data_IF_746560821399
#
_entry.id   IF_746560821399
#
_cell.length_a   1.000
_cell.length_b   1.000
_cell.length_c   1.000
_cell.angle_alpha   90.00
_cell.angle_beta   90.00
_cell.angle_gamma   90.00
#
_symmetry.space_group_name_H-M   'P 1'
#
loop_
_entity.id
_entity.type
_entity.pdbx_description
1 polymer ?
#
# COMPACT_ATOMS: atom_id res chain seq x y z
N UNK A 1 0.45 -5.12 -31.04
CA UNK A 1 1.69 -4.88 -30.63
C UNK A 1 1.29 -5.72 -29.19
N UNK A 2 1.77 -6.68 -28.49
CA UNK A 2 1.87 -7.56 -27.58
C UNK A 2 2.53 -6.47 -26.70
N UNK A 3 1.79 -5.83 -25.24
CA UNK A 3 2.66 -5.23 -24.14
C UNK A 3 3.19 -5.92 -23.47
N UNK A 4 4.63 -5.38 -23.25
CA UNK A 4 5.56 -6.36 -22.37
C UNK A 4 5.79 -5.62 -21.39
N UNK A 5 6.33 -6.25 -20.37
CA UNK A 5 7.34 -6.31 -19.19
C UNK A 5 8.19 -5.69 -19.50
N UNK A 6 9.04 -4.96 -19.48
CA UNK A 6 10.49 -4.55 -19.75
C UNK A 6 11.28 -4.30 -18.62
N UNK A 7 10.67 -3.70 -17.59
CA UNK A 7 11.67 -3.21 -16.62
C UNK A 7 10.64 -4.02 -15.52
N UNK A 8 11.27 -5.24 -14.29
CA UNK A 8 10.82 -5.88 -13.46
C UNK A 8 11.09 -5.22 -12.21
N UNK A 9 10.53 -5.51 -11.22
CA UNK A 9 11.01 -5.12 -10.07
C UNK A 9 11.99 -6.60 -9.41
N UNK A 10 11.52 -7.65 -8.98
CA UNK A 10 12.06 -8.35 -8.67
C UNK A 10 11.85 -9.90 -9.23
N UNK A 11 12.48 -10.70 -9.37
CA UNK A 11 11.93 -12.02 -9.94
C UNK A 11 13.34 -13.25 -11.19
N UNK A 12 12.85 -14.09 -10.96
CA UNK A 12 14.04 -14.88 -11.82
C UNK A 12 14.84 -14.52 -13.11
N UNK A 13 14.02 -13.02 -13.91
CA UNK A 13 14.83 -12.93 -14.90
C UNK A 13 15.64 -11.51 -14.49
N UNK A 14 15.76 -11.21 -13.07
CA UNK A 14 16.72 -10.11 -12.42
C UNK A 14 17.44 -10.73 -10.73
N UNK A 15 18.56 -9.98 -10.98
CA UNK A 15 19.47 -10.33 -9.88
C UNK A 15 18.55 -9.86 -8.51
N UNK A 16 18.22 -10.44 -7.78
CA UNK A 16 17.49 -10.10 -6.38
C UNK A 16 18.49 -10.23 -5.32
N UNK A 17 18.50 -9.91 -4.60
CA UNK A 17 19.97 -9.37 -3.75
C UNK A 17 20.52 -8.22 -3.13
N UNK A 18 20.51 -7.30 -3.84
CA UNK A 18 20.89 -5.91 -4.13
C UNK A 18 20.00 -5.25 -2.87
N UNK A 19 19.81 -5.27 -1.96
CA UNK A 19 18.78 -4.09 -0.63
C UNK A 19 19.70 -2.86 -0.54
N UNK A 20 19.20 -1.76 -1.72
CA UNK A 20 19.65 -0.53 -1.10
C UNK A 20 18.60 -0.19 -0.59
N UNK A 21 19.11 0.88 0.33
CA UNK A 21 18.56 2.22 1.19
C UNK A 21 17.30 2.77 0.41
N UNK A 22 16.66 3.69 0.74
CA UNK A 22 15.83 4.81 -0.14
C UNK A 22 16.32 5.98 -0.09
N UNK A 23 16.82 6.40 -1.13
CA UNK A 23 17.15 7.87 -0.94
C UNK A 23 16.35 8.83 -1.01
N UNK A 24 16.20 10.14 -0.25
CA UNK A 24 15.20 10.79 -0.18
C UNK A 24 14.19 11.58 -1.26
N UNK A 25 15.15 11.48 -2.31
CA UNK A 25 14.51 11.59 -3.91
C UNK A 25 13.21 10.22 -4.00
N UNK A 26 13.72 9.36 -3.87
CA UNK A 26 12.51 7.94 -3.74
C UNK A 26 11.52 8.36 -3.81
N UNK A 27 10.87 8.86 -2.66
CA UNK A 27 9.70 9.30 -1.36
C UNK A 27 9.36 11.16 -2.14
N UNK A 28 9.91 11.57 -2.90
CA UNK A 28 9.80 13.02 -3.51
C UNK A 28 8.80 13.07 -4.83
N UNK A 29 8.58 13.68 -5.77
CA UNK A 29 7.32 13.91 -6.51
C UNK A 29 7.93 13.30 -7.81
N UNK A 30 7.02 12.32 -8.62
CA UNK A 30 7.90 12.00 -9.65
C UNK A 30 7.17 12.53 -10.53
N UNK A 31 6.01 12.52 -10.95
CA UNK A 31 5.04 12.65 -12.01
C UNK A 31 5.47 13.60 -12.38
N UNK A 32 5.03 14.47 -13.84
CA UNK A 32 4.70 15.19 -14.57
C UNK A 32 3.68 15.42 -14.29
N UNK A 33 3.02 16.50 -13.83
CA UNK A 33 1.67 17.56 -13.38
C UNK A 33 0.84 17.08 -14.42
N UNK A 34 1.09 18.02 -15.85
CA UNK A 34 1.02 18.29 -16.62
C UNK A 34 0.26 17.09 -17.72
N UNK A 35 1.14 16.12 -17.66
CA UNK A 35 0.92 14.37 -18.50
C UNK A 35 -0.30 14.25 -18.02
N UNK A 36 -1.40 13.95 -19.28
CA UNK A 36 -2.64 13.51 -18.70
C UNK A 36 -2.45 12.14 -18.44
N UNK A 37 -3.23 11.00 -17.57
CA UNK A 37 -3.45 9.71 -17.48
C UNK A 37 -2.19 9.39 -15.94
N UNK A 38 -1.88 10.62 -15.64
CA UNK A 38 -0.60 10.47 -14.34
C UNK A 38 -1.55 10.64 -13.02
N UNK A 39 -0.51 9.85 -12.06
CA UNK A 39 -1.38 9.45 -10.78
C UNK A 39 -0.08 9.47 -9.94
N UNK A 40 -0.03 10.24 -8.43
CA UNK A 40 0.74 9.66 -7.38
C UNK A 40 0.15 9.67 -6.14
N UNK A 41 0.37 8.90 -5.33
CA UNK A 41 0.13 9.41 -3.33
C UNK A 41 1.21 8.97 -2.68
N UNK A 42 0.74 9.37 -1.61
CA UNK A 42 1.56 9.06 -0.83
C UNK A 42 0.15 8.60 0.43
N UNK A 43 0.57 7.20 0.95
CA UNK A 43 -0.46 6.73 1.63
C UNK A 43 0.83 6.62 3.03
N UNK A 44 -0.15 7.04 4.19
CA UNK A 44 0.21 6.57 5.75
C UNK A 44 -0.64 5.72 6.01
N UNK A 45 -0.80 5.28 7.20
CA UNK A 45 -1.31 4.34 8.18
C UNK A 45 -0.91 4.38 9.41
N UNK A 46 -1.82 4.28 10.57
CA UNK A 46 -1.29 3.50 11.46
C UNK A 46 -2.81 2.89 12.49
N UNK A 47 -1.64 1.56 13.18
CA UNK A 47 -2.39 1.14 14.13
C UNK A 47 -2.51 1.79 15.64
N UNK A 48 -3.35 2.30 16.24
CA UNK A 48 -2.83 2.84 17.37
C UNK A 48 -3.39 2.16 18.93
N UNK A 49 -2.84 2.34 19.51
CA UNK A 49 -2.86 1.50 21.25
C UNK A 49 -4.21 1.67 21.62
N UNK A 50 -4.96 2.41 21.81
CA UNK A 50 -6.34 2.82 22.19
C UNK A 50 -7.16 2.30 20.85
N UNK A 51 -6.99 1.38 20.30
CA UNK A 51 -8.04 0.57 19.49
C UNK A 51 -8.37 1.50 18.00
N UNK A 52 -8.04 2.62 17.83
CA UNK A 52 -7.96 3.01 16.41
C UNK A 52 -7.17 2.75 15.62
N UNK A 53 -7.62 2.66 13.69
CA UNK A 53 -6.98 2.62 13.14
C UNK A 53 -7.17 3.90 12.07
N UNK A 54 -6.11 4.66 11.89
CA UNK A 54 -6.23 5.87 10.84
C UNK A 54 -5.40 5.31 9.73
N UNK A 55 -6.11 6.18 8.84
CA UNK A 55 -5.39 6.03 7.21
C UNK A 55 -5.26 7.62 6.55
N UNK A 56 -4.28 8.23 6.00
CA UNK A 56 -3.92 9.62 4.96
C UNK A 56 -3.45 9.18 4.25
N UNK A 57 -4.00 9.96 3.45
CA UNK A 57 -3.60 9.75 1.62
C UNK A 57 -3.80 11.83 1.19
N UNK A 58 -2.42 11.44 0.58
CA UNK A 58 -2.09 12.91 -0.32
C UNK A 58 -2.27 12.47 -1.55
N UNK A 59 -2.74 13.06 -2.34
CA UNK A 59 -2.75 12.42 -3.69
C UNK A 59 -2.53 13.54 -4.72
N UNK A 60 -1.01 14.04 -5.26
CA UNK A 60 -0.57 14.84 -6.03
C UNK A 60 -1.90 14.83 -7.37
N UNK A 61 -2.18 13.46 -7.88
CA UNK A 61 -3.37 14.39 -8.90
C UNK A 61 -4.15 12.86 -8.72
N UNK A 62 -5.47 12.82 -8.52
CA UNK A 62 -6.34 12.09 -8.68
C UNK A 62 -6.30 11.38 -10.42
N UNK A 63 -6.59 9.92 -10.40
CA UNK A 63 -6.87 9.48 -11.65
C UNK A 63 -8.14 9.85 -12.23
N UNK A 64 -9.74 9.86 -12.21
CA UNK A 64 -10.65 10.58 -12.90
C UNK A 64 -10.33 12.00 -13.18
N UNK A 65 -10.39 12.49 -11.98
CA UNK A 65 -10.49 13.76 -11.65
C UNK A 65 -9.59 14.74 -12.37
N UNK A 66 -8.37 14.48 -12.24
CA UNK A 66 -7.19 14.96 -12.66
C UNK A 66 -7.01 16.16 -11.23
N UNK A 67 -7.81 15.88 -9.93
CA UNK A 67 -7.10 17.06 -9.04
C UNK A 67 -6.10 16.65 -8.52
N UNK A 68 -5.66 18.12 -7.45
CA UNK A 68 -5.15 16.98 -6.22
C UNK A 68 -5.96 16.68 -4.96
N UNK A 69 -5.36 16.55 -3.88
CA UNK A 69 -6.51 15.89 -2.67
C UNK A 69 -5.91 15.30 -1.23
N UNK A 70 -6.31 15.59 -0.31
CA UNK A 70 -6.21 14.59 0.65
C UNK A 70 -7.37 13.69 1.02
N UNK A 71 -6.88 12.46 1.81
CA UNK A 71 -8.08 11.43 2.24
C UNK A 71 -8.07 11.34 3.95
N UNK A 72 -8.91 11.72 4.32
CA UNK A 72 -8.78 11.14 5.98
C UNK A 72 -9.74 9.76 5.95
N UNK A 73 -9.56 8.39 6.90
CA UNK A 73 -10.39 7.95 6.94
C UNK A 73 -9.65 7.06 8.10
N UNK A 74 -11.18 7.36 9.18
CA UNK A 74 -10.63 6.86 10.88
C UNK A 74 -11.67 5.69 11.39
N UNK A 75 -10.93 4.09 11.46
CA UNK A 75 -11.68 2.96 12.13
C UNK A 75 -11.74 3.45 13.28
N UNK A 76 -12.63 3.56 13.85
CA UNK A 76 -13.01 3.43 15.48
C UNK A 76 -13.05 2.26 16.27
N UNK A 77 -12.66 2.13 17.81
CA UNK A 77 -12.33 0.68 18.61
C UNK A 77 -13.85 -0.15 18.36
N UNK A 78 -14.73 0.90 17.81
CA UNK A 78 -16.44 0.25 18.15
C UNK A 78 -17.03 -0.52 16.28
N UNK A 79 -15.78 -0.14 15.59
CA UNK A 79 -16.00 -0.68 14.55
C UNK A 79 -16.29 -0.19 13.08
N UNK A 80 -16.45 1.52 13.82
CA UNK A 80 -17.57 2.53 12.51
C UNK A 80 -16.64 3.56 12.35
N UNK A 81 -16.39 3.05 10.47
CA UNK A 81 -15.93 4.00 9.69
C UNK A 81 -15.97 5.52 9.36
N UNK A 82 -15.34 6.58 9.56
CA UNK A 82 -15.27 7.70 9.17
C UNK A 82 -14.32 8.04 7.68
N UNK A 83 -14.80 8.64 6.82
CA UNK A 83 -13.65 8.59 5.43
C UNK A 83 -14.52 10.43 4.98
N UNK A 84 -13.34 10.97 5.05
CA UNK A 84 -13.24 12.57 4.19
C UNK A 84 -12.20 12.62 3.44
N UNK A 85 -12.82 12.77 1.88
CA UNK A 85 -12.11 12.91 0.70
C UNK A 85 -11.95 14.20 0.38
N UNK A 86 -11.55 15.18 0.72
CA UNK A 86 -10.92 16.57 -0.07
C UNK A 86 -10.40 16.61 -1.53
N UNK A 87 -11.37 17.27 -1.84
CA UNK A 87 -10.29 18.03 -3.33
C UNK A 87 -9.78 19.43 -3.22
N UNK A 88 -8.44 19.54 -3.98
CA UNK A 88 -7.88 20.82 -3.93
C UNK A 88 -7.28 21.50 -5.72
N UNK A 89 -7.31 22.45 -6.03
CA UNK A 89 -6.90 23.17 -6.77
C UNK A 89 -5.32 22.62 -7.18
N UNK A 90 -4.81 22.85 -8.17
CA UNK A 90 -3.48 21.99 -8.88
C UNK A 90 -2.66 23.27 -7.93
N UNK A 91 -3.00 24.67 -7.90
CA UNK A 91 -2.18 25.56 -7.41
C UNK A 91 -2.07 25.25 -5.89
N UNK A 92 -2.74 24.65 -5.14
CA UNK A 92 -2.48 24.38 -3.93
C UNK A 92 -1.62 23.71 -3.22
N UNK A 93 -1.12 22.74 -4.44
CA UNK A 93 0.06 21.85 -3.98
C UNK A 93 1.44 22.33 -4.84
N UNK A 94 2.21 22.40 -2.99
CA UNK A 94 3.41 22.09 -3.18
C UNK A 94 3.77 21.10 -3.28
N UNK A 95 5.04 20.39 -3.76
CA UNK A 95 6.12 19.46 -3.41
C UNK A 95 7.36 19.41 -4.61
N UNK A 96 8.09 18.82 -3.20
CA UNK A 96 9.57 18.88 -3.83
C UNK A 96 9.82 17.68 -4.64
N UNK A 97 10.78 17.61 -5.89
CA UNK A 97 10.95 16.54 -6.41
C UNK A 97 12.64 15.95 -5.80
N UNK A 98 12.78 16.56 -4.84
CA UNK A 98 14.39 15.82 -4.00
C UNK A 98 14.17 15.09 -2.65
N UNK A 99 13.03 15.96 -2.40
CA UNK A 99 12.72 15.69 -0.64
C UNK A 99 11.01 15.07 -0.58
N UNK A 100 10.86 14.09 0.32
CA UNK A 100 9.29 14.07 0.84
C UNK A 100 8.92 15.01 1.50
N UNK A 101 8.85 16.78 0.52
CA UNK A 101 8.08 17.74 1.30
C UNK A 101 7.31 18.36 0.06
N UNK A 102 5.74 17.94 0.86
CA UNK A 102 4.65 18.01 0.40
C UNK A 102 3.89 18.83 1.05
N UNK A 103 3.39 19.69 0.42
CA UNK A 103 1.54 20.78 1.08
C UNK A 103 0.65 20.78 -0.02
N UNK A 104 -0.63 20.37 0.73
CA UNK A 104 -1.85 20.60 -0.52
C UNK A 104 -2.68 21.38 0.66
N UNK A 105 -2.95 22.36 0.34
CA UNK A 105 -3.65 23.54 1.39
C UNK A 105 -2.99 23.96 2.73
N UNK A 106 -3.35 23.39 3.83
CA UNK A 106 -2.99 23.40 4.87
C UNK A 106 -2.08 22.21 5.33
N UNK A 107 -2.78 21.61 4.68
CA UNK A 107 -2.45 19.49 5.02
C UNK A 107 -0.87 19.61 4.16
N UNK A 108 -0.13 18.46 5.14
CA UNK A 108 1.49 18.46 4.80
C UNK A 108 2.10 17.57 5.40
N UNK A 109 2.81 16.83 5.03
CA UNK A 109 4.18 16.06 4.78
C UNK A 109 5.44 16.41 5.04
N UNK A 110 5.86 16.54 5.85
CA UNK A 110 7.60 16.94 6.15
C UNK A 110 8.65 16.00 7.23
N UNK A 111 9.69 15.87 6.47
CA UNK A 111 10.20 15.03 6.77
C UNK A 111 11.69 15.47 7.79
N UNK A 112 12.32 14.93 8.77
CA UNK A 112 13.49 15.40 9.12
C UNK A 112 14.39 14.25 9.07
N UNK A 113 15.94 14.03 8.21
CA UNK A 113 16.87 13.09 8.23
C UNK A 113 17.87 13.70 8.77
N UNK A 114 18.27 14.96 9.60
CA UNK A 114 18.98 15.13 10.05
C UNK A 114 19.67 14.90 11.39
N UNK A 115 20.53 14.36 11.85
CA UNK A 115 21.10 13.69 12.86
C UNK A 115 20.49 12.64 13.48
N UNK A 116 19.73 11.74 12.68
CA UNK A 116 19.11 10.30 13.20
C UNK A 116 19.40 9.43 12.56
N UNK A 117 19.90 7.96 12.62
CA UNK A 117 20.10 6.98 12.20
C UNK A 117 18.86 6.80 11.27
N UNK A 118 17.75 6.96 11.71
CA UNK A 118 15.81 6.63 10.60
C UNK A 118 15.40 8.20 11.16
N UNK A 119 14.77 8.07 9.06
CA UNK A 119 13.94 8.98 9.28
C UNK A 119 12.84 9.40 9.92
N UNK A 120 12.36 10.57 10.36
CA UNK A 120 11.03 11.45 11.09
C UNK A 120 10.18 11.52 10.34
N UNK A 121 8.95 11.25 10.03
CA UNK A 121 8.32 11.96 9.22
C UNK A 121 6.85 12.71 9.76
N UNK A 122 6.61 13.46 9.69
CA UNK A 122 5.29 14.63 10.36
C UNK A 122 4.46 14.90 9.49
N UNK A 123 3.22 14.01 9.14
CA UNK A 123 1.90 14.66 9.08
C UNK A 123 1.23 14.86 9.77
N UNK A 124 0.34 16.24 8.88
CA UNK A 124 -0.77 17.13 9.19
C UNK A 124 -2.48 17.31 8.23
N UNK A 125 -3.03 16.75 8.56
CA UNK A 125 -4.23 16.43 7.76
C UNK A 125 -5.67 17.07 8.60
N UNK A 126 -6.02 18.27 8.65
CA UNK A 126 -6.72 18.90 9.22
C UNK A 126 -8.04 19.37 8.38
N UNK A 127 -9.58 18.33 8.40
CA UNK A 127 -10.72 18.70 7.67
C UNK A 127 -11.98 18.85 8.34
N UNK A 128 -11.21 20.08 9.14
CA UNK A 128 -12.89 20.47 10.10
C UNK A 128 -12.98 19.59 11.36
N UNK A 129 -14.31 18.61 11.65
CA UNK A 129 -14.14 17.67 12.55
C UNK A 129 -13.29 16.47 12.58
N UNK A 130 -12.57 16.69 12.04
CA UNK A 130 -11.54 15.37 11.79
C UNK A 130 -10.35 15.97 11.02
N UNK A 131 -8.78 14.97 11.49
CA UNK A 131 -7.78 15.25 11.49
C UNK A 131 -6.62 14.44 11.81
N UNK A 132 -5.44 14.63 11.38
CA UNK A 132 -4.61 14.25 12.04
C UNK A 132 -2.79 14.18 12.31
N UNK A 133 -2.22 14.91 13.21
CA UNK A 133 -0.97 15.30 13.61
C UNK A 133 0.17 14.32 14.28
N UNK A 134 0.60 13.96 12.70
CA UNK A 134 0.95 12.58 13.58
C UNK A 134 2.20 12.27 13.43
N UNK A 135 3.47 11.94 14.46
CA UNK A 135 4.82 11.83 13.52
C UNK A 135 5.12 10.20 13.48
N UNK A 136 6.01 10.15 12.84
CA UNK A 136 6.36 8.30 12.50
C UNK A 136 8.03 8.67 12.73
N UNK A 137 8.49 7.88 13.68
CA UNK A 137 9.67 7.65 13.40
C UNK A 137 10.15 6.28 13.12
N UNK A 138 11.21 5.99 12.37
CA UNK A 138 11.21 5.08 11.75
C UNK A 138 11.65 3.87 12.40
N UNK A 139 11.83 2.52 12.34
CA UNK A 139 12.18 1.45 12.89
C UNK A 139 13.33 0.65 12.00
N UNK A 140 12.45 0.97 10.95
CA UNK A 140 13.52 -0.12 9.59
C UNK A 140 13.44 0.90 8.31
N UNK A 141 14.91 1.07 8.03
CA UNK A 141 15.14 1.86 6.80
C UNK A 141 14.09 1.73 5.58
N UNK A 142 13.63 2.47 4.82
CA UNK A 142 13.17 2.35 3.82
C UNK A 142 13.45 1.55 2.57
N UNK A 143 12.88 0.95 2.23
CA UNK A 143 12.89 0.02 1.16
C UNK A 143 11.72 0.03 0.03
N UNK A 144 12.98 -0.21 -1.10
CA UNK A 144 12.12 -0.41 -2.98
C UNK A 144 12.46 -1.62 -3.30
N UNK A 145 11.46 -1.92 -4.13
CA UNK A 145 11.98 -3.21 -5.05
C UNK A 145 12.22 -3.05 -5.89
N UNK A 146 13.62 -3.43 -6.21
CA UNK A 146 14.31 -3.52 -7.11
C UNK A 146 14.82 -1.60 -7.22
N UNK A 147 14.78 -0.97 -8.35
CA UNK A 147 14.74 0.64 -9.08
C UNK A 147 13.33 1.46 -8.24
N UNK A 148 12.81 0.86 -7.63
CA UNK A 148 11.30 1.29 -7.15
C UNK A 148 10.48 1.83 -8.18
N UNK A 149 10.40 1.13 -9.48
CA UNK A 149 9.28 1.09 -10.85
C UNK A 149 9.42 -0.09 -11.29
N UNK A 150 8.58 -0.28 -12.39
CA UNK A 150 8.15 -1.05 -13.00
C UNK A 150 8.05 -0.37 -14.10
N UNK A 151 8.37 -1.50 -15.45
CA UNK A 151 8.02 -0.76 -16.71
C UNK A 151 7.03 -1.97 -17.64
N UNK A 152 6.39 -1.22 -18.26
CA UNK A 152 5.07 -1.89 -19.12
C UNK A 152 5.15 -1.46 -20.55
N UNK A 153 5.61 -2.00 -21.32
CA UNK A 153 6.10 -1.65 -23.16
C UNK A 153 7.24 -0.29 -23.18
N UNK A 154 7.00 0.77 -23.66
CA UNK A 154 7.71 2.14 -23.90
C UNK A 154 7.52 2.95 -23.27
N UNK A 155 6.24 2.91 -22.17
CA UNK A 155 6.11 4.49 -21.68
C UNK A 155 5.06 4.31 -20.53
N UNK A 156 4.75 3.11 -20.41
CA UNK A 156 4.15 3.10 -18.79
C UNK A 156 5.03 2.50 -17.75
N UNK A 157 4.45 3.05 -16.93
CA UNK A 157 5.30 3.01 -15.46
C UNK A 157 4.57 2.72 -14.15
N UNK A 158 5.08 2.22 -13.28
CA UNK A 158 3.94 2.23 -11.95
C UNK A 158 5.59 2.19 -10.72
N UNK A 159 5.22 2.96 -10.26
CA UNK A 159 6.62 3.18 -8.97
C UNK A 159 5.60 2.33 -7.61
N UNK A 160 6.39 2.14 -6.59
CA UNK A 160 6.18 2.04 -5.49
C UNK A 160 7.67 1.69 -4.39
N UNK A 161 7.56 2.48 -3.73
CA UNK A 161 8.22 2.93 -2.56
C UNK A 161 7.59 2.92 -1.38
N UNK A 162 8.77 1.75 -0.19
CA UNK A 162 8.14 1.87 1.50
C UNK A 162 8.98 2.35 1.79
N UNK A 163 8.81 3.81 2.02
CA UNK A 163 9.48 4.80 3.28
C UNK A 163 9.60 4.55 4.27
N UNK A 164 8.50 3.71 4.99
CA UNK A 164 8.55 3.02 6.50
C UNK A 164 7.78 1.96 6.38
N UNK A 165 8.90 0.77 6.94
CA UNK A 165 8.24 -0.44 6.61
C UNK A 165 7.65 -0.57 7.91
N UNK A 166 8.44 -0.16 8.93
CA UNK A 166 7.38 0.31 10.37
C UNK A 166 7.93 1.28 10.67
N UNK A 167 7.15 1.95 11.86
CA UNK A 167 7.43 2.96 12.45
C UNK A 167 6.57 3.42 13.60
N UNK A 168 7.46 3.50 14.77
CA UNK A 168 6.49 4.35 15.97
C UNK A 168 6.16 5.41 15.64
N UNK A 169 4.60 5.69 16.28
CA UNK A 169 3.40 6.45 15.38
C UNK A 169 2.90 7.42 17.28
N UNK A 170 3.31 8.99 17.59
CA UNK A 170 2.85 9.36 18.35
C UNK A 170 2.39 10.74 17.67
N UNK A 171 1.38 11.20 18.21
CA UNK A 171 0.47 12.63 18.27
C UNK A 171 -0.83 12.47 18.33
N UNK A 172 -1.92 13.38 17.52
CA UNK A 172 -3.10 13.65 17.92
C UNK A 172 -3.94 12.87 16.76
N UNK A 173 -5.33 12.72 16.98
CA UNK A 173 -6.23 12.38 16.24
C UNK A 173 -7.17 13.67 16.53
N UNK A 174 -7.93 14.24 15.75
CA UNK A 174 -9.22 14.68 16.08
C UNK A 174 -10.38 14.03 15.30
N UNK A 175 -11.13 13.40 16.45
CA UNK A 175 -12.83 13.36 16.28
C UNK A 175 -13.39 13.89 16.42
N UNK A 176 -14.85 13.92 15.73
CA UNK A 176 -15.70 15.54 15.56
C UNK A 176 -15.66 16.24 17.03
N UNK A 177 -14.04 17.14 16.23
CA UNK A 177 -14.23 18.23 17.45
C UNK A 177 -12.92 18.08 18.69
N UNK A 178 -12.80 16.19 18.83
CA UNK A 178 -12.22 15.90 19.94
C UNK A 178 -10.92 15.38 19.87
N UNK A 179 -9.62 16.37 20.26
CA UNK A 179 -8.49 16.02 20.10
C UNK A 179 -8.02 15.04 21.10
N UNK A 180 -7.59 13.93 20.78
CA UNK A 180 -7.24 12.67 21.37
C UNK A 180 -5.55 12.06 21.46
N UNK A 181 -4.57 12.26 22.38
CA UNK A 181 -3.29 11.68 21.96
C UNK A 181 -2.94 10.48 21.99
N UNK A 182 -2.47 10.16 20.88
CA UNK A 182 -2.40 8.62 20.74
C UNK A 182 -0.65 8.43 20.57
N UNK A 183 -0.54 6.93 20.34
CA UNK A 183 0.52 6.24 19.81
C UNK A 183 0.16 4.96 19.32
N UNK A 184 0.74 4.19 18.75
CA UNK A 184 0.88 3.01 18.25
C UNK A 184 2.14 2.94 17.04
N UNK A 185 1.59 1.50 16.01
CA UNK A 185 2.64 1.56 14.76
C UNK A 185 2.28 2.19 13.78
N UNK A 186 3.17 2.62 12.52
CA UNK A 186 2.66 2.86 11.34
C UNK A 186 3.14 2.45 10.27
N UNK A 187 3.08 2.56 9.13
CA UNK A 187 3.61 2.39 7.87
C UNK A 187 3.68 3.70 6.36
N UNK A 188 4.20 4.09 6.03
CA UNK A 188 4.38 4.96 4.62
C UNK A 188 4.76 3.99 4.07
N UNK A 189 3.84 4.25 2.57
CA UNK A 189 4.63 4.15 0.95
C UNK A 189 3.97 5.16 0.49
N UNK A 190 4.82 5.29 -1.42
CA UNK A 190 4.48 6.18 -2.22
C UNK A 190 4.33 5.43 -3.58
N UNK A 191 3.22 5.93 -3.69
CA UNK A 191 3.13 5.28 -5.13
C UNK A 191 2.61 6.24 -6.72
N UNK A 192 3.36 6.00 -7.55
CA UNK A 192 3.23 6.79 -8.72
C UNK A 192 3.08 5.92 -10.20
N UNK A 193 1.82 6.19 -11.40
CA UNK A 193 1.71 5.30 -12.30
C UNK A 193 1.16 6.42 -13.58
N UNK A 194 1.74 6.14 -14.26
CA UNK A 194 1.33 7.27 -15.77
C UNK A 194 0.06 6.48 -17.19
N UNK A 195 -0.40 4.86 -16.67
CA UNK A 195 -1.74 4.78 -17.21
C UNK A 195 -2.60 3.83 -16.32
N UNK A 196 -3.50 3.13 -16.60
CA UNK A 196 -4.66 2.95 -15.81
C UNK A 196 -4.27 1.73 -15.73
N UNK A 197 -4.31 1.37 -14.49
CA UNK A 197 -4.27 -0.12 -13.92
C UNK A 197 -4.79 -1.41 -14.37
N UNK A 198 -6.35 -1.16 -14.18
CA UNK A 198 -7.30 -1.85 -15.23
C UNK A 198 -7.25 -2.52 -16.45
N UNK A 199 -6.14 -1.38 -17.17
CA UNK A 199 -6.16 -2.14 -18.21
C UNK A 199 -4.79 -3.02 -18.47
N UNK A 200 -4.28 -3.31 -17.58
CA UNK A 200 -3.14 -4.52 -17.61
C UNK A 200 -2.92 -5.43 -16.29
N UNK A 201 -3.60 -4.72 -14.76
CA UNK A 201 -4.01 -5.69 -13.74
C UNK A 201 -5.11 -6.66 -13.78
N UNK A 202 -5.37 -7.53 -13.63
CA UNK A 202 -6.66 -8.15 -13.23
C UNK A 202 -6.75 -8.09 -11.30
N UNK A 203 -5.85 -8.28 -10.29
CA UNK A 203 -5.64 -7.76 -8.92
C UNK A 203 -4.64 -8.22 -8.67
N UNK A 204 -4.82 -8.20 -7.70
CA UNK A 204 -3.82 -7.86 -6.68
C UNK A 204 -3.84 -8.05 -5.28
N UNK A 205 -2.90 -8.61 -4.53
CA UNK A 205 -2.79 -8.69 -3.13
C UNK A 205 -1.51 -7.72 -2.73
N UNK A 206 -2.21 -7.08 -1.41
CA UNK A 206 -1.22 -6.33 -0.39
C UNK A 206 -1.40 -6.81 0.66
N UNK A 207 0.03 -6.77 1.04
CA UNK A 207 -0.09 -6.90 2.93
C UNK A 207 0.83 -6.56 3.80
N UNK A 208 1.45 -6.35 5.15
CA UNK A 208 2.06 -6.48 5.96
C UNK A 208 1.84 -7.14 6.66
N UNK A 209 3.06 -8.25 7.72
CA UNK A 209 2.99 -8.70 9.09
C UNK A 209 4.04 -7.63 9.86
N UNK A 210 3.37 -7.57 11.49
CA UNK A 210 4.28 -7.26 12.50
C UNK A 210 4.66 -8.17 13.25
N UNK A 211 5.62 -8.61 13.86
CA UNK A 211 5.95 -9.87 14.95
C UNK A 211 6.91 -9.10 15.45
N UNK A 212 7.13 -9.32 17.03
CA UNK A 212 8.09 -9.40 17.77
C UNK A 212 9.66 -8.72 17.22
N UNK A 213 10.29 -9.60 16.17
CA UNK A 213 11.30 -9.41 15.32
C UNK A 213 11.00 -9.21 14.01
N UNK A 214 10.22 -9.52 13.33
CA UNK A 214 10.34 -9.65 11.74
C UNK A 214 9.10 -8.58 11.36
N UNK A 215 9.76 -7.51 10.57
CA UNK A 215 8.62 -7.51 9.73
C UNK A 215 8.48 -8.05 8.00
N UNK A 216 7.28 -8.58 7.25
CA UNK A 216 7.36 -8.92 6.21
C UNK A 216 6.44 -7.83 5.43
N UNK A 217 6.78 -7.09 4.29
CA UNK A 217 5.53 -6.92 3.31
C UNK A 217 5.78 -7.21 2.14
N UNK A 218 4.84 -7.64 1.73
CA UNK A 218 4.03 -8.43 0.39
C UNK A 218 3.45 -7.50 -0.70
N UNK A 219 3.59 -7.72 -2.29
CA UNK A 219 2.29 -7.65 -2.73
C UNK A 219 2.69 -8.60 -3.99
N UNK A 220 1.40 -9.51 -4.45
CA UNK A 220 1.42 -10.06 -5.65
C UNK A 220 0.23 -9.60 -6.49
N UNK A 221 0.80 -9.13 -7.28
CA UNK A 221 -0.11 -8.38 -8.69
C UNK A 221 -0.02 -9.40 -10.00
N UNK A 222 -1.17 -9.91 -10.24
CA UNK A 222 -1.84 -10.43 -11.41
C UNK A 222 -1.96 -9.73 -12.62
N UNK A 223 -0.90 -9.48 -13.85
CA UNK A 223 -1.59 -8.92 -14.77
C UNK A 223 -1.91 -9.71 -15.64
N UNK A 224 -3.09 -9.39 -16.67
CA UNK A 224 -3.85 -9.92 -17.80
C UNK A 224 -3.51 -10.31 -18.72
N UNK A 225 -4.26 -11.44 -19.52
CA UNK A 225 -3.40 -11.53 -20.76
C UNK A 225 -3.07 -10.95 -21.63
N UNK A 226 -2.90 -9.21 -21.79
CA UNK A 226 -2.54 -8.63 -22.02
C UNK A 226 -1.05 -8.40 -22.12
N UNK A 227 -0.61 -9.16 -21.08
CA UNK A 227 0.96 -9.13 -20.37
C UNK A 227 0.94 -10.08 -20.06
N UNK A 228 0.43 -11.37 -21.09
CA UNK A 228 0.89 -12.68 -20.92
C UNK A 228 0.29 -13.26 -19.53
N UNK A 229 -0.47 -12.94 -18.73
CA UNK A 229 -0.87 -13.42 -17.40
C UNK A 229 0.48 -13.17 -16.63
N UNK A 230 1.30 -12.22 -16.57
CA UNK A 230 2.70 -12.04 -15.65
C UNK A 230 2.38 -12.00 -13.99
N UNK A 231 2.60 -12.50 -13.13
CA UNK A 231 2.62 -12.58 -11.78
C UNK A 231 3.83 -11.47 -11.30
N UNK A 232 3.06 -10.30 -10.68
CA UNK A 232 5.00 -9.31 -10.52
C UNK A 232 4.34 -9.93 -8.97
N UNK A 233 5.59 -10.42 -8.12
CA UNK A 233 5.78 -10.64 -7.14
C UNK A 233 6.72 -9.81 -6.39
N UNK A 234 6.80 -9.31 -5.20
CA UNK A 234 7.53 -8.89 -4.58
C UNK A 234 7.34 -9.07 -2.88
N UNK A 235 8.08 -9.51 -2.13
CA UNK A 235 8.10 -9.50 -0.73
C UNK A 235 9.47 -9.00 -0.29
N UNK A 236 9.68 -8.39 1.15
CA UNK A 236 10.40 -7.79 1.80
C UNK A 236 10.29 -8.96 3.50
N UNK A 237 10.95 -9.17 3.63
CA UNK A 237 11.24 -9.11 5.31
C UNK A 237 12.70 -8.55 6.14
N UNK A 238 12.30 -8.17 7.13
CA UNK A 238 13.33 -7.31 7.91
C UNK A 238 13.45 -8.27 8.86
N UNK A 239 14.32 -8.62 10.03
CA UNK A 239 14.45 -8.93 11.21
C UNK A 239 15.50 -8.15 11.78
N UNK A 240 14.18 -7.46 12.90
CA UNK A 240 14.81 -6.12 13.89
C UNK A 240 14.51 -5.01 13.15
N UNK A 241 15.86 -4.34 12.65
CA UNK A 241 15.80 -3.16 11.79
C UNK A 241 16.24 -2.92 10.66
N UNK A 242 16.93 -4.33 10.49
CA UNK A 242 17.92 -5.17 9.09
C UNK A 242 17.04 -5.74 8.09
N UNK A 243 17.06 -4.83 6.70
CA UNK A 243 15.93 -6.36 5.74
C UNK A 243 16.95 -6.80 5.45
N UNK A 244 16.84 -8.05 6.08
CA UNK A 244 17.23 -9.76 5.18
C UNK A 244 16.95 -10.09 4.50
N UNK A 245 15.75 -9.85 3.24
CA UNK A 245 15.34 -10.16 1.75
C UNK A 245 14.93 -9.04 1.29
N UNK A 246 15.02 -9.62 0.04
CA UNK A 246 13.91 -8.53 -0.88
C UNK A 246 13.86 -9.44 -1.92
N UNK A 247 12.87 -10.14 -2.45
CA UNK A 247 12.59 -11.29 -3.65
C UNK A 247 11.13 -11.02 -3.76
N UNK A 248 11.24 -11.34 -5.54
CA UNK A 248 9.96 -12.13 -5.98
C UNK A 248 9.68 -13.16 -6.41
N UNK A 249 11.25 -14.02 -5.74
CA UNK A 249 11.28 -15.76 -6.22
C UNK A 249 9.99 -16.25 -4.69
N UNK A 250 8.55 -16.26 -4.69
CA UNK A 250 8.35 -16.64 -4.19
C UNK A 250 7.06 -17.84 -4.82
N UNK A 251 6.77 -19.07 -4.46
CA UNK A 251 5.15 -19.92 -4.70
C UNK A 251 4.05 -18.68 -4.11
N UNK A 252 2.84 -18.58 -4.63
CA UNK A 252 1.68 -17.90 -3.73
C UNK A 252 0.59 -19.64 -3.77
N UNK A 253 0.18 -19.78 -2.84
CA UNK A 253 -0.74 -20.72 -2.50
C UNK A 253 -2.17 -19.98 -2.15
N UNK A 254 -2.73 -20.24 -2.51
CA UNK A 254 -4.05 -19.64 -2.68
C UNK A 254 -5.65 -20.45 -2.45
N UNK A 255 -6.19 -20.44 -1.26
CA UNK A 255 -7.18 -22.16 -1.04
C UNK A 255 -8.29 -20.82 0.05
N UNK A 256 -8.99 -22.41 0.02
CA UNK A 256 -10.80 -21.73 0.71
C UNK A 256 -11.53 -20.41 0.32
N UNK A 257 -11.49 -20.51 -1.05
CA UNK A 257 -12.21 -19.09 -1.74
C UNK A 257 -13.70 -18.91 -1.19
N UNK A 258 -13.96 -17.77 -0.58
CA UNK A 258 -15.36 -17.17 -0.20
C UNK A 258 -16.03 -16.14 -1.16
N UNK A 259 -16.87 -16.19 -1.46
CA UNK A 259 -17.73 -15.21 -2.37
C UNK A 259 -18.56 -14.36 -1.65
N UNK A 260 -18.50 -13.04 -1.78
CA UNK A 260 -19.11 -12.32 -1.01
C UNK A 260 -19.64 -10.80 -1.83
N UNK A 261 -21.11 -11.66 -1.30
CA UNK A 261 -21.91 -10.69 -2.33
C UNK A 261 -22.38 -9.67 -2.63
N UNK A 262 -21.52 -8.64 -1.21
CA UNK A 262 -22.00 -6.97 -1.19
C UNK A 262 -21.16 -6.72 -2.39
N UNK A 263 -19.73 -7.32 -2.57
CA UNK A 263 -18.65 -6.77 -3.96
C UNK A 263 -19.31 -7.85 -4.95
N UNK A 264 -19.59 -8.96 -4.97
CA UNK A 264 -19.72 -9.47 -6.18
C UNK A 264 -19.09 -10.27 -6.32
N UNK A 265 -17.85 -10.95 -5.90
CA UNK A 265 -16.49 -11.39 -6.19
C UNK A 265 -15.77 -12.57 -4.56
N UNK A 266 -15.06 -13.49 -5.27
CA UNK A 266 -14.62 -14.40 -4.22
C UNK A 266 -13.25 -13.57 -3.85
N UNK A 267 -13.03 -13.77 -2.90
CA UNK A 267 -11.21 -13.91 -1.90
C UNK A 267 -11.05 -15.09 -1.44
N UNK A 268 -9.82 -15.39 -1.33
CA UNK A 268 -9.25 -16.59 -0.36
C UNK A 268 -8.91 -16.22 0.70
N UNK A 269 -9.34 -17.49 1.45
CA UNK A 269 -9.45 -17.38 3.02
C UNK A 269 -7.85 -17.82 3.82
N UNK A 270 -7.60 -18.40 2.81
CA UNK A 270 -5.99 -18.84 2.85
C UNK A 270 -5.05 -18.22 1.35
N UNK A 271 -4.17 -17.83 2.30
CA UNK A 271 -2.76 -17.78 1.68
C UNK A 271 -1.52 -17.84 2.19
N UNK A 272 -0.65 -18.43 1.27
CA UNK A 272 0.67 -18.83 1.41
C UNK A 272 1.89 -18.57 0.74
N UNK A 273 2.54 -18.04 1.31
CA UNK A 273 3.67 -17.80 0.64
C UNK A 273 5.05 -18.77 0.96
N UNK A 274 5.79 -19.25 -0.05
CA UNK A 274 6.67 -20.40 0.32
C UNK A 274 7.82 -19.55 -0.40
N UNK A 275 8.90 -18.87 0.81
CA UNK A 275 10.07 -18.44 0.22
C UNK A 275 11.41 -19.34 0.16
N UNK A 276 11.51 -19.86 -0.87
CA UNK A 276 12.07 -20.86 -0.58
C UNK A 276 12.27 -22.18 0.52
N UNK A 277 13.26 -22.59 1.03
CA UNK A 277 13.08 -23.31 2.14
C UNK A 277 13.38 -22.71 3.41
N UNK A 278 13.95 -21.64 3.83
CA UNK A 278 14.25 -20.86 4.92
C UNK A 278 12.82 -19.90 5.57
N UNK A 279 12.31 -19.54 4.86
CA UNK A 279 10.64 -18.78 5.14
C UNK A 279 9.31 -19.13 4.49
N UNK A 280 8.35 -19.20 5.58
CA UNK A 280 7.27 -19.61 5.14
C UNK A 280 6.02 -18.64 5.57
N UNK A 281 5.27 -17.78 5.01
CA UNK A 281 3.98 -16.93 5.44
C UNK A 281 2.80 -17.29 5.03
N UNK A 282 1.85 -17.78 6.64
CA UNK A 282 0.80 -18.65 6.45
C UNK A 282 -0.20 -17.42 6.89
N UNK A 283 -1.33 -17.22 5.83
CA UNK A 283 -2.30 -16.38 6.05
C UNK A 283 -4.17 -16.42 6.34
N UNK A 284 -4.44 -17.22 7.33
CA UNK A 284 -6.15 -16.94 7.24
C UNK A 284 -6.48 -16.19 7.66
N UNK A 285 -7.81 -15.42 6.60
CA UNK A 285 -8.72 -14.61 6.87
C UNK A 285 -9.49 -14.91 8.24
N UNK A 286 -9.82 -14.20 9.06
CA UNK A 286 -10.25 -14.19 10.26
C UNK A 286 -12.15 -13.50 10.25
N UNK A 287 -11.48 -12.66 9.80
CA UNK A 287 -12.66 -11.32 9.45
C UNK A 287 -12.47 -9.84 8.15
N UNK A 288 -13.88 -10.04 7.48
CA UNK A 288 -13.29 -8.99 6.98
C UNK A 288 -13.83 -7.32 7.48
N UNK A 289 -12.86 -6.45 7.28
CA UNK A 289 -13.17 -5.33 7.86
C UNK A 289 -13.32 -4.46 7.14
N UNK A 290 -13.00 -4.21 5.80
CA UNK A 290 -14.30 -3.32 4.61
C UNK A 290 -14.35 -4.28 3.34
N UNK A 291 -15.20 -4.18 2.52
CA UNK A 291 -15.94 -4.98 1.42
C UNK A 291 -16.32 -3.73 0.31
N UNK A 292 -15.93 -3.49 -0.31
CA UNK A 292 -16.90 -2.15 -1.12
C UNK A 292 -16.45 -2.90 -2.73
N UNK A 293 -17.66 -2.64 -3.08
CA UNK A 293 -17.65 -2.99 -5.21
C UNK A 293 -17.67 -1.47 -5.33
N UNK A 294 -16.84 -1.41 -6.44
CA UNK A 294 -16.01 -0.37 -6.88
C UNK A 294 -16.65 0.26 -8.04
N UNK A 295 -17.62 -0.19 -8.66
CA UNK A 295 -18.76 0.17 -9.21
C UNK A 295 -19.55 1.11 -8.66
N UNK A 296 -19.63 0.76 -7.41
CA UNK A 296 -20.48 1.85 -6.58
C UNK A 296 -20.15 3.58 -6.59
N UNK A 297 -19.14 3.83 -6.93
CA UNK A 297 -18.10 5.28 -7.14
C UNK A 297 -18.27 5.44 -8.62
N UNK A 298 -18.71 4.32 -9.39
CA UNK A 298 -19.11 4.85 -11.05
C UNK A 298 -20.79 5.31 -10.52
N UNK A 299 -21.00 7.27 -11.57
CA UNK A 299 -22.21 7.02 -11.82
C UNK A 299 -22.87 6.10 -12.42
N UNK A 300 -24.94 6.09 -12.19
CA UNK A 300 -25.37 5.02 -12.58
C UNK A 300 -25.62 4.59 -14.04
N UNK A 301 -25.51 5.44 -15.39
CA UNK A 301 -25.40 4.93 -16.75
C UNK A 301 -23.41 4.29 -16.56
N UNK A 302 -22.46 4.97 -16.46
CA UNK A 302 -21.20 4.27 -16.41
C UNK A 302 -21.72 2.96 -16.03
N UNK A 303 -22.35 2.59 -14.56
CA UNK A 303 -21.81 1.51 -13.67
C UNK A 303 -22.49 0.20 -14.91
N UNK A 304 -23.91 1.25 -15.22
CA UNK A 304 -24.80 -0.17 -16.51
C UNK A 304 -23.94 -1.00 -17.21
N UNK A 305 -23.44 0.08 -18.13
CA UNK A 305 -21.89 -0.25 -18.99
C UNK A 305 -20.92 -1.03 -18.93
N UNK A 306 -20.85 -0.80 -17.64
CA UNK A 306 -19.60 -1.11 -17.11
C UNK A 306 -19.64 -2.96 -16.59
N UNK A 307 -20.93 -2.96 -15.64
CA UNK A 307 -21.65 -4.06 -15.47
C UNK A 307 -22.13 -4.94 -16.71
N UNK A 308 -22.78 -4.51 -17.26
CA UNK A 308 -23.60 -5.30 -18.24
C UNK A 308 -22.69 -5.45 -19.79
N UNK A 309 -22.02 -4.93 -20.33
CA UNK A 309 -21.29 -4.68 -21.61
C UNK A 309 -19.99 -5.06 -21.50
N UNK A 310 -19.36 -4.56 -20.24
CA UNK A 310 -17.77 -5.13 -19.75
C UNK A 310 -17.97 -6.29 -19.19
N UNK A 311 -18.58 -6.53 -18.44
CA UNK A 311 -18.84 -7.95 -17.52
C UNK A 311 -17.61 -7.39 -16.18
N UNK A 312 -17.68 -6.21 -16.08
CA UNK A 312 -16.44 -6.58 -14.64
C UNK A 312 -17.27 -5.95 -13.42
N UNK A 313 -15.79 -6.70 -12.84
CA UNK A 313 -16.81 -6.64 -11.33
C UNK A 313 -15.86 -6.26 -10.04
N UNK A 314 -15.20 -4.67 -10.11
CA UNK A 314 -14.03 -4.73 -9.54
C UNK A 314 -14.62 -4.26 -8.24
N UNK A 315 -13.42 -5.09 -7.57
CA UNK A 315 -13.77 -5.24 -5.43
C UNK A 315 -12.57 -4.58 -4.81
N UNK A 316 -12.70 -4.57 -3.85
CA UNK A 316 -12.24 -4.50 -2.38
C UNK A 316 -12.32 -4.90 -1.37
N UNK A 317 -11.20 -5.75 -1.01
CA UNK A 317 -11.25 -5.97 0.32
C UNK A 317 -10.11 -5.92 1.19
N UNK A 318 -10.77 -5.24 2.89
CA UNK A 318 -9.75 -5.38 3.66
C UNK A 318 -9.96 -6.37 4.63
N UNK A 319 -8.60 -7.33 5.15
CA UNK A 319 -8.64 -8.48 5.04
C UNK A 319 -8.05 -8.65 6.93
N UNK A 320 -8.97 -8.70 8.14
CA UNK A 320 -8.21 -9.07 9.32
C UNK A 320 -8.10 -10.66 9.28
N UNK A 321 -6.43 -10.98 9.58
CA UNK A 321 -5.93 -12.58 9.70
C UNK A 321 -5.18 -12.58 10.66
N UNK A 322 -5.00 -13.99 10.72
CA UNK A 322 -4.01 -14.97 11.64
C UNK A 322 -2.87 -14.67 10.77
N UNK A 323 -1.81 -14.58 11.38
CA UNK A 323 -0.32 -15.25 10.52
C UNK A 323 0.18 -15.94 11.30
N UNK A 324 1.02 -16.70 10.43
CA UNK A 324 2.21 -17.58 10.99
C UNK A 324 3.54 -17.26 9.93
N UNK A 325 4.23 -16.70 10.34
CA UNK A 325 5.98 -16.79 9.71
C UNK A 325 7.33 -18.04 10.32
N UNK A 326 7.23 -19.13 9.59
CA UNK A 326 7.67 -20.00 9.49
C UNK A 326 9.43 -19.80 9.35
N UNK A 327 10.23 -19.97 9.72
CA UNK A 327 11.65 -19.50 9.96
C UNK A 327 12.64 -21.25 10.15
N UNK A 328 13.22 -21.50 8.94
CA UNK A 328 13.80 -22.79 8.91
C UNK A 328 15.35 -22.08 8.79
N UNK A 329 15.96 -22.47 10.34
CA UNK A 329 17.71 -22.14 10.70
C UNK A 329 18.13 -23.30 10.72
N UNK A 330 19.51 -23.86 10.07
CA UNK A 330 20.28 -24.81 10.70
C UNK A 330 19.57 -26.36 11.19
N UNK A 331 18.85 -26.81 10.45
CA UNK A 331 17.65 -27.71 11.07
C UNK A 331 16.87 -27.26 11.81
N UNK A 332 16.71 -26.14 12.65
CA UNK A 332 15.66 -25.71 13.22
C UNK A 332 14.22 -24.98 12.64
N UNK A 333 13.35 -25.32 13.87
CA UNK A 333 12.33 -24.19 12.95
C UNK A 333 11.72 -23.08 14.52
N UNK A 334 11.80 -22.22 13.80
CA UNK A 334 10.68 -20.97 14.63
C UNK A 334 9.53 -21.09 14.06
N UNK A 335 8.62 -20.47 14.98
CA UNK A 335 7.10 -19.84 14.52
C UNK A 335 7.07 -17.96 15.12
N UNK A 336 6.53 -17.39 14.53
CA UNK A 336 6.14 -16.21 14.64
C UNK A 336 4.55 -16.04 14.18
N UNK A 337 4.20 -15.77 15.57
CA UNK A 337 2.58 -15.52 15.31
C UNK A 337 2.02 -14.58 15.36
N UNK A 338 0.36 -13.76 14.79
CA UNK A 338 -0.08 -12.71 15.75
C UNK A 338 -1.26 -12.37 14.69
N UNK A 339 -1.98 -11.28 14.28
CA UNK A 339 -2.66 -10.93 13.52
C UNK A 339 -2.13 -9.42 12.79
N UNK A 340 -2.50 -9.57 11.27
CA UNK A 340 -2.45 -8.65 10.43
C UNK A 340 -3.32 -7.70 9.34
N UNK A 341 -3.56 -6.75 9.28
CA UNK A 341 -4.16 -6.49 7.46
C UNK A 341 -3.56 -6.48 6.48
N UNK A 342 -4.42 -7.34 5.82
CA UNK A 342 -3.88 -7.02 3.97
C UNK A 342 -4.96 -6.83 3.69
N UNK A 343 -4.83 -6.77 1.81
CA UNK A 343 -5.84 -6.37 1.73
C UNK A 343 -5.71 -7.15 0.07
N UNK A 344 -6.94 -7.22 -0.91
CA UNK A 344 -7.46 -7.61 -1.89
C UNK A 344 -8.10 -6.64 -3.09
N UNK A 345 -7.23 -6.26 -3.81
CA UNK A 345 -8.38 -5.71 -5.24
C UNK A 345 -8.20 -6.23 -6.56
N UNK A 346 -9.43 -6.11 -6.81
CA UNK A 346 -10.55 -6.94 -8.25
C UNK A 346 -10.30 -5.67 -8.90
N UNK A 347 -9.73 -5.43 -10.48
CA UNK A 347 -10.33 -4.60 -11.77
C UNK A 347 -10.81 -5.01 -12.32
N UNK A 348 -11.93 -6.25 -12.32
CA UNK A 348 -12.45 -6.93 -13.46
C UNK A 348 -13.12 -7.28 -12.64
#
# INVERSE_FOLDING_TARGET
MSTKIVEKWLGPDRKDGEIKPIEPKDDALHIDMKRKGTREWWYFDARLDNGYTVVGFFRAKHERTGKTGVEITIYKPNGKKIQKVIDYLHSDLRASRNLPDLQIGENYIKVDYHNQEFPIYEIFLDEGEYGLHLKYTAKIHGWKPGKGYIEFGKSNEFGWVVALPRADVEGTIKVNNKTIQVKGIGYHDHNWLNFNFAMIIDYWYWGRIYSDNYTAIFAYIKCNKKMDNYPIKVLMLAENENVILSTGEYELIQNNFEYNHKVGNSYPKFLKFNLDNHYEIVLEVLEIIDATNLLIELGPIKRFFVKNLLKLKPGYFRLNSKFQLNIYINGESYTEKGSTLHEMVITK
#
